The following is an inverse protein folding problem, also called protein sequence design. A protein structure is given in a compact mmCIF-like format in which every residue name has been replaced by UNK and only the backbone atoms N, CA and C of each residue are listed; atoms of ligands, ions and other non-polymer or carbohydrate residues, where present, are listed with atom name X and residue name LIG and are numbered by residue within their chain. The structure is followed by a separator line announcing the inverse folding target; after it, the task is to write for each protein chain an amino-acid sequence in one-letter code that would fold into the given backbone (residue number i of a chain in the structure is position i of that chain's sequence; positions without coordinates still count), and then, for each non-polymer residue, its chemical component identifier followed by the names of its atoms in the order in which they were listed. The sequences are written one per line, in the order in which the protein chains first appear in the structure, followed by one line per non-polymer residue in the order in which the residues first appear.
data_IF_230070904607
#
_entry.id   IF_230070904607
#
_cell.length_a   1.000
_cell.length_b   1.000
_cell.length_c   1.000
_cell.angle_alpha   90.00
_cell.angle_beta   90.00
_cell.angle_gamma   90.00
#
_symmetry.space_group_name_H-M   'P 1'
#
loop_
_entity.id
_entity.type
_entity.pdbx_description
1 polymer ?
#
# COMPACT_ATOMS: atom_id res chain seq x y z
N UNK A 1 3.24 37.25 27.59
CA UNK A 1 2.64 36.53 28.18
C UNK A 1 1.43 36.37 27.34
N UNK A 2 1.38 35.77 26.52
CA UNK A 2 -0.09 35.46 25.48
C UNK A 2 -0.64 33.44 25.77
N UNK A 3 -0.55 33.53 26.68
CA UNK A 3 -1.40 31.73 26.52
C UNK A 3 -2.08 31.43 26.30
N UNK A 4 -2.47 30.81 25.09
CA UNK A 4 -3.39 29.83 24.02
C UNK A 4 -3.63 29.26 25.19
N UNK A 5 -4.82 28.58 25.13
CA UNK A 5 -5.20 27.73 26.09
C UNK A 5 -5.08 26.06 25.25
N UNK A 6 -4.04 25.45 26.15
CA UNK A 6 -3.59 23.91 26.00
C UNK A 6 -4.95 23.29 25.74
N UNK A 7 -4.83 22.59 24.53
CA UNK A 7 -5.93 21.72 23.58
C UNK A 7 -5.48 20.43 24.55
N UNK A 8 -6.02 20.50 25.99
CA UNK A 8 -5.51 19.51 26.17
C UNK A 8 -6.42 17.87 25.25
N UNK A 9 -5.26 17.23 25.39
CA UNK A 9 -4.96 15.64 25.37
C UNK A 9 -6.23 15.34 24.39
N UNK A 10 -6.72 15.51 23.16
CA UNK A 10 -7.55 14.21 22.81
C UNK A 10 -7.60 14.95 20.98
N UNK A 11 -6.38 14.09 20.48
CA UNK A 11 -6.42 13.17 19.53
C UNK A 11 -5.17 12.45 18.75
N UNK A 12 -4.34 11.77 19.83
CA UNK A 12 -3.39 11.25 19.30
C UNK A 12 -4.34 9.52 18.57
N UNK A 13 -5.32 9.62 19.30
CA UNK A 13 -5.92 8.41 18.73
C UNK A 13 -7.09 8.36 17.70
N UNK A 14 -7.05 9.63 16.94
CA UNK A 14 -7.48 9.20 15.58
C UNK A 14 -6.80 9.50 13.80
N UNK A 15 -5.86 8.42 14.26
CA UNK A 15 -5.20 7.34 13.28
C UNK A 15 -6.11 6.45 12.87
N UNK A 16 -7.59 6.57 12.75
CA UNK A 16 -8.23 6.09 11.97
C UNK A 16 -8.17 6.13 10.17
N UNK A 17 -6.47 6.32 9.65
CA UNK A 17 -6.79 6.40 8.74
C UNK A 17 -6.89 4.88 7.98
N UNK A 18 -8.17 4.22 7.20
CA UNK A 18 -8.36 2.66 6.86
C UNK A 18 -6.94 2.46 6.50
N UNK A 19 -6.12 1.76 7.57
CA UNK A 19 -4.78 1.07 7.03
C UNK A 19 -5.84 0.08 6.23
N UNK A 20 -4.66 0.21 5.26
CA UNK A 20 -5.32 -1.17 4.21
C UNK A 20 -6.07 -0.95 2.94
N UNK A 21 -6.85 -0.01 3.35
CA UNK A 21 -7.28 0.83 2.20
C UNK A 21 -6.27 0.86 0.95
N UNK A 22 -6.47 0.44 -0.64
CA UNK A 22 -5.99 0.41 -1.17
C UNK A 22 -6.80 0.75 -2.95
N UNK A 23 -5.76 0.98 -3.85
CA UNK A 23 -6.03 1.51 -5.15
C UNK A 23 -5.16 0.82 -6.41
N UNK A 24 -5.58 0.35 -6.83
CA UNK A 24 -4.64 -0.33 -8.57
C UNK A 24 -5.62 0.28 -9.21
N UNK A 25 -4.40 1.02 -10.11
CA UNK A 25 -4.51 1.39 -11.23
C UNK A 25 -3.71 0.84 -12.40
N UNK A 26 -4.42 0.71 -13.53
CA UNK A 26 -4.41 0.04 -15.02
C UNK A 26 -4.50 1.15 -16.11
N UNK A 27 -3.98 0.82 -17.12
CA UNK A 27 -4.62 2.10 -18.02
C UNK A 27 -6.06 1.82 -18.32
N UNK A 28 -6.89 2.50 -19.44
CA UNK A 28 -8.14 2.51 -19.27
C UNK A 28 -8.34 1.43 -20.43
N UNK A 29 -7.24 1.48 -21.45
CA UNK A 29 -7.69 0.70 -22.90
C UNK A 29 -6.33 -0.22 -22.71
N UNK A 30 -6.38 -1.19 -22.63
CA UNK A 30 -5.30 -2.51 -22.91
C UNK A 30 -6.13 -3.34 -24.06
N UNK A 31 -4.79 -4.01 -24.47
CA UNK A 31 -4.71 -4.61 -25.92
C UNK A 31 -4.48 -5.88 -25.52
N UNK A 32 -4.82 -6.93 -26.18
CA UNK A 32 -3.53 -8.19 -26.01
C UNK A 32 -2.61 -8.19 -26.38
N UNK A 33 -1.89 -8.22 -25.18
CA UNK A 33 -0.16 -8.63 -25.59
C UNK A 33 0.76 -6.64 -25.37
N UNK A 34 -0.17 -6.37 -24.62
CA UNK A 34 0.44 -4.83 -24.20
C UNK A 34 1.47 -5.23 -23.62
N UNK A 35 2.28 -4.02 -23.34
CA UNK A 35 3.35 -3.94 -21.77
C UNK A 35 2.14 -3.02 -21.24
N UNK A 36 1.78 -3.18 -20.01
CA UNK A 36 1.16 -2.08 -19.34
C UNK A 36 1.57 -1.71 -18.17
N UNK A 37 2.01 -0.29 -17.30
CA UNK A 37 2.00 0.08 -16.24
C UNK A 37 1.11 -0.24 -15.13
N UNK A 38 1.46 -0.95 -14.29
CA UNK A 38 0.38 -1.37 -13.34
C UNK A 38 0.78 -0.65 -12.09
N UNK A 39 0.07 0.07 -11.49
CA UNK A 39 0.40 1.04 -10.63
C UNK A 39 -0.78 0.71 -9.05
N UNK A 40 0.26 0.94 -7.53
CA UNK A 40 -0.78 0.22 -7.23
C UNK A 40 -0.44 1.39 -5.68
N UNK A 41 -1.22 1.79 -4.80
CA UNK A 41 -1.34 2.25 -3.43
C UNK A 41 -1.66 1.70 -2.73
N UNK A 42 -1.34 1.64 -1.62
CA UNK A 42 -2.28 1.06 -0.35
C UNK A 42 -1.73 2.00 0.94
N UNK A 43 -2.62 2.48 1.87
CA UNK A 43 -2.87 3.40 3.12
C UNK A 43 -2.53 2.47 4.22
N UNK A 44 -0.92 3.32 4.41
CA UNK A 44 -0.48 1.92 5.29
C UNK A 44 0.98 3.21 6.23
N UNK A 45 0.85 2.78 7.47
CA UNK A 45 2.09 4.48 8.22
C UNK A 45 3.23 4.35 8.20
N UNK A 46 3.87 2.93 7.39
CA UNK A 46 4.84 2.43 7.08
C UNK A 46 6.33 3.19 8.62
N UNK A 47 5.85 3.24 9.61
CA UNK A 47 6.64 3.51 11.10
C UNK A 47 8.02 2.80 10.87
N UNK A 48 9.41 3.24 10.62
CA UNK A 48 10.28 2.88 10.51
C UNK A 48 11.03 2.45 12.22
N UNK A 49 10.58 2.46 13.13
CA UNK A 49 11.01 2.26 14.79
C UNK A 49 12.11 3.54 15.12
N UNK A 50 12.44 4.41 14.22
CA UNK A 50 13.52 5.23 14.83
C UNK A 50 13.03 6.66 14.59
N UNK A 51 11.23 7.22 15.00
CA UNK A 51 10.73 8.11 15.38
C UNK A 51 10.26 8.37 16.74
N UNK A 52 9.79 9.19 17.44
CA UNK A 52 9.57 9.81 18.90
C UNK A 52 8.33 10.33 18.48
N UNK A 53 7.49 10.47 19.45
CA UNK A 53 6.51 11.06 19.65
C UNK A 53 6.52 12.37 20.20
N UNK A 54 5.81 13.16 20.21
CA UNK A 54 5.95 14.75 20.97
C UNK A 54 6.40 15.01 22.40
N UNK A 55 6.08 13.39 23.24
CA UNK A 55 6.36 13.06 24.62
C UNK A 55 7.74 12.78 24.74
N UNK A 56 8.45 12.37 23.72
CA UNK A 56 9.44 11.54 23.45
C UNK A 56 9.67 10.04 23.72
N UNK A 57 8.64 9.06 23.71
CA UNK A 57 8.69 8.17 23.47
C UNK A 57 8.81 7.65 21.81
N UNK A 58 9.53 6.38 21.80
CA UNK A 58 9.97 5.79 20.82
C UNK A 58 8.26 5.24 20.06
N UNK A 59 8.47 5.24 18.76
CA UNK A 59 7.20 4.90 17.93
C UNK A 59 7.81 3.85 17.33
N UNK A 60 6.54 2.25 17.80
CA UNK A 60 7.19 1.06 17.33
C UNK A 60 7.13 1.03 15.92
N UNK A 61 8.30 0.08 15.14
CA UNK A 61 8.04 -0.27 14.02
C UNK A 61 6.83 -0.84 13.20
N UNK A 62 6.43 0.00 12.21
CA UNK A 62 5.14 -0.71 11.67
C UNK A 62 4.83 -0.66 9.91
N UNK A 63 5.19 -1.64 9.09
CA UNK A 63 5.73 -1.59 7.61
C UNK A 63 5.47 -3.01 7.45
N UNK A 64 4.70 -2.92 6.05
CA UNK A 64 4.58 -3.44 5.31
C UNK A 64 5.98 -4.36 5.08
N UNK A 65 5.91 -5.55 4.84
CA UNK A 65 7.01 -6.63 4.60
C UNK A 65 7.39 -7.25 2.94
N UNK A 66 5.93 -7.71 2.76
CA UNK A 66 5.69 -8.72 1.71
C UNK A 66 4.54 -8.15 0.73
N UNK A 67 4.91 -8.74 -0.43
CA UNK A 67 3.94 -7.58 -0.75
C UNK A 67 4.06 -8.79 -2.33
N UNK A 68 2.89 -9.94 -2.56
CA UNK A 68 2.34 -10.91 -3.89
C UNK A 68 1.56 -10.00 -4.96
N UNK A 69 1.47 -10.45 -6.18
CA UNK A 69 0.80 -9.88 -7.10
C UNK A 69 0.79 -11.31 -7.77
N UNK A 70 -0.68 -11.61 -7.71
CA UNK A 70 -1.35 -12.95 -8.75
C UNK A 70 -2.21 -12.20 -9.86
N UNK A 71 -2.12 -12.83 -10.92
CA UNK A 71 -2.01 -12.88 -12.68
C UNK A 71 -3.12 -13.71 -13.04
N UNK A 72 -4.52 -13.53 -12.31
CA UNK A 72 -4.89 -15.08 -12.42
C UNK A 72 -4.27 -16.15 -11.45
N UNK A 73 -4.43 -17.01 -12.14
CA UNK A 73 -3.51 -18.11 -11.43
C UNK A 73 -1.64 -17.75 -11.58
N UNK A 74 -0.93 -17.33 -12.04
CA UNK A 74 0.60 -17.29 -12.20
C UNK A 74 1.06 -15.38 -11.41
N UNK A 75 1.97 -16.14 -10.61
CA UNK A 75 2.55 -14.86 -9.60
C UNK A 75 2.91 -13.89 -10.99
N UNK A 76 2.77 -12.56 -10.89
CA UNK A 76 3.19 -11.89 -11.25
C UNK A 76 4.32 -11.08 -11.34
N UNK A 77 4.20 -10.46 -9.82
CA UNK A 77 5.23 -9.76 -9.13
C UNK A 77 5.34 -10.39 -7.66
N UNK A 78 6.58 -10.08 -7.34
CA UNK A 78 6.74 -10.40 -5.65
C UNK A 78 7.90 -9.33 -5.12
N UNK A 79 7.49 -8.34 -4.01
CA UNK A 79 8.41 -7.81 -3.78
C UNK A 79 8.55 -7.98 -1.69
N UNK A 80 9.66 -7.65 -1.31
CA UNK A 80 10.15 -7.95 -0.36
C UNK A 80 10.19 -6.19 0.36
N UNK A 81 9.76 -5.31 1.09
CA UNK A 81 9.88 -4.30 1.23
C UNK A 81 10.50 -3.97 3.05
N UNK A 82 11.08 -2.97 3.12
CA UNK A 82 11.61 -2.67 4.51
C UNK A 82 11.28 -1.61 4.96
N UNK A 83 11.66 -1.31 6.29
CA UNK A 83 10.63 -0.15 6.99
C UNK A 83 11.73 1.11 6.34
N UNK A 84 12.08 1.17 5.31
CA UNK A 84 12.90 2.29 4.59
C UNK A 84 12.15 2.44 3.25
N UNK A 85 10.77 2.45 3.15
CA UNK A 85 9.76 2.40 2.65
C UNK A 85 8.52 3.75 3.11
N UNK A 86 8.40 4.82 1.76
CA UNK A 86 7.62 5.68 2.58
C UNK A 86 5.83 5.21 2.72
N UNK A 87 5.94 5.97 3.84
CA UNK A 87 3.86 6.29 4.34
C UNK A 87 3.05 6.10 3.27
N UNK A 88 2.19 5.54 3.29
CA UNK A 88 1.22 5.06 2.32
C UNK A 88 2.00 4.64 0.64
N UNK A 89 2.74 3.19 1.12
CA UNK A 89 3.42 3.35 -0.04
C UNK A 89 3.01 2.55 -1.43
N UNK A 90 3.69 2.87 -2.22
CA UNK A 90 3.07 3.25 -3.68
C UNK A 90 3.95 2.44 -4.34
N UNK A 91 3.99 1.13 -5.51
CA UNK A 91 4.53 0.54 -6.26
C UNK A 91 4.14 0.70 -7.55
N UNK A 92 5.20 0.77 -8.83
CA UNK A 92 4.99 0.61 -10.48
C UNK A 92 5.77 -0.08 -10.70
N UNK A 93 5.41 -1.58 -11.31
CA UNK A 93 5.95 -2.15 -12.27
C UNK A 93 5.19 -2.67 -13.57
N UNK A 94 5.68 -2.87 -15.06
CA UNK A 94 5.02 -3.49 -16.00
C UNK A 94 4.45 -4.80 -15.95
N UNK A 95 3.83 -4.82 -16.69
CA UNK A 95 3.10 -6.31 -17.06
C UNK A 95 2.50 -6.62 -17.93
N UNK A 96 2.73 -7.95 -19.09
CA UNK A 96 2.19 -7.97 -20.02
C UNK A 96 0.82 -8.68 -20.04
N UNK A 97 0.12 -8.08 -20.34
CA UNK A 97 -1.66 -8.10 -20.69
C UNK A 97 -1.80 -9.06 -21.75
N UNK A 98 -1.60 -10.46 -21.70
CA UNK A 98 -1.46 -11.74 -22.66
C UNK A 98 -2.70 -12.27 -22.49
N UNK A 99 -3.44 -12.18 -21.51
CA UNK A 99 -4.49 -13.03 -21.20
C UNK A 99 -5.98 -11.45 -20.25
N UNK A 100 -7.33 -12.07 -20.38
CA UNK A 100 -8.75 -11.43 -19.40
C UNK A 100 -7.88 -11.98 -18.15
N UNK A 101 -7.92 -11.53 -17.18
CA UNK A 101 -7.82 -12.27 -15.61
C UNK A 101 -8.18 -10.74 -14.54
N UNK A 102 -7.94 -11.35 -13.45
CA UNK A 102 -7.88 -10.66 -12.37
C UNK A 102 -7.00 -10.55 -12.07
N UNK A 103 -5.96 -9.44 -11.63
CA UNK A 103 -5.15 -9.16 -11.08
C UNK A 103 -5.22 -8.50 -9.84
N UNK A 104 -4.45 -9.13 -8.49
CA UNK A 104 -5.07 -9.43 -6.98
C UNK A 104 -3.50 -9.28 -6.42
N UNK A 105 -3.96 -7.83 -5.57
CA UNK A 105 -2.52 -7.89 -5.01
C UNK A 105 -2.65 -8.15 -3.67
N UNK A 106 -1.67 -8.43 -2.40
CA UNK A 106 -1.79 -8.97 -1.36
C UNK A 106 -0.78 -8.21 -1.13
N UNK A 107 -1.25 -7.27 0.21
CA UNK A 107 0.17 -6.81 1.49
C UNK A 107 -0.04 -7.21 2.40
N UNK A 108 1.15 -7.77 3.45
CA UNK A 108 1.64 -8.56 4.74
C UNK A 108 2.21 -6.78 5.29
N UNK A 109 1.90 -6.62 6.49
CA UNK A 109 2.69 -6.36 7.59
C UNK A 109 3.37 -6.93 8.84
N UNK A 110 4.64 -6.25 9.37
CA UNK A 110 5.04 -7.11 10.02
C UNK A 110 4.33 -6.88 12.03
N UNK A 111 3.40 -6.83 11.43
CA UNK A 111 2.30 -6.69 12.45
C UNK A 111 1.15 -7.36 12.48
N UNK A 112 1.45 -8.27 11.18
CA UNK A 112 0.31 -9.79 11.00
C UNK A 112 -1.15 -9.04 10.17
N UNK A 113 -1.08 -7.46 9.90
CA UNK A 113 -1.99 -7.39 9.16
C UNK A 113 -2.00 -7.73 7.84
N UNK A 114 -3.04 -8.32 7.09
CA UNK A 114 -3.60 -8.46 5.75
C UNK A 114 -4.09 -7.76 4.79
N UNK A 115 -3.66 -7.31 3.98
CA UNK A 115 -4.37 -6.24 2.64
C UNK A 115 -4.49 -7.06 1.68
N UNK A 116 -5.82 -6.68 0.86
CA UNK A 116 -6.08 -7.12 -0.30
C UNK A 116 -6.29 -6.24 -1.34
N UNK A 117 -6.52 -6.15 -2.34
CA UNK A 117 -7.00 -5.41 -3.56
C UNK A 117 -6.82 -6.23 -4.95
N UNK A 118 -8.11 -5.81 -5.81
CA UNK A 118 -8.49 -6.57 -7.08
C UNK A 118 -8.52 -5.52 -8.14
N UNK A 119 -8.52 -5.95 -9.20
CA UNK A 119 -8.75 -5.20 -10.22
C UNK A 119 -8.89 -6.45 -11.44
N UNK A 120 -9.98 -5.85 -12.74
CA UNK A 120 -9.78 -7.07 -13.53
C UNK A 120 -9.39 -6.73 -14.88
N UNK A 121 -8.49 -7.01 -15.13
CA UNK A 121 -7.78 -7.07 -16.99
C UNK A 121 -9.05 -7.28 -18.08
N UNK A 122 -9.47 -6.45 -18.69
CA UNK A 122 -9.99 -6.36 -19.81
C UNK A 122 -9.59 -6.55 -20.89
N UNK A 123 -9.39 -6.69 -22.30
CA UNK A 123 -8.97 -5.98 -23.57
C UNK A 123 -10.82 -5.03 -23.75
N UNK A 124 -9.81 -4.15 -24.65
CA UNK A 124 -10.84 -3.53 -26.05
C UNK A 124 -10.90 -4.05 -27.03
N UNK A 125 -12.23 -4.18 -27.33
CA UNK A 125 -12.23 -4.76 -28.71
C UNK A 125 -12.03 -4.04 -30.18
#
# INVERSE_FOLDING_TARGET
MCGSPSMAVADAARLHLEVGAARILVPPTIRRGDVIDVRALVEHPMATGLFRDAEGHPIPAHFINDVSVMYGDREAAHFVWTSGISRDPFVEFPLRADREALLAFTWKDNKGGVFTQRVEIKFVE
#
